data_IF_207681918722
#
_entry.id   IF_207681918722
#
_cell.length_a   1.000
_cell.length_b   1.000
_cell.length_c   1.000
_cell.angle_alpha   90.00
_cell.angle_beta   90.00
_cell.angle_gamma   90.00
#
_symmetry.space_group_name_H-M   'P 1'
#
loop_
_entity.id
_entity.type
_entity.pdbx_description
1 polymer ?
#
# COMPACT_ATOMS: atom_id res chain seq x y z
N UNK A 1 0.46 -21.84 -3.75
CA UNK A 1 -0.83 -21.26 -2.64
C UNK A 1 0.05 -19.83 -3.22
N UNK A 2 -1.06 -18.80 -2.66
CA UNK A 2 -0.13 -17.21 -2.29
C UNK A 2 1.04 -16.87 -1.30
N UNK A 3 1.79 -16.04 -1.68
CA UNK A 3 3.05 -16.08 -0.56
C UNK A 3 2.28 -14.36 0.06
N UNK A 4 2.12 -14.47 1.14
CA UNK A 4 1.78 -13.25 1.25
C UNK A 4 3.45 -12.30 2.15
N UNK A 5 3.01 -11.50 1.93
CA UNK A 5 4.37 -10.73 1.93
C UNK A 5 4.83 -10.19 3.48
N UNK A 6 5.81 -9.82 3.84
CA UNK A 6 6.16 -9.47 5.42
C UNK A 6 5.92 -8.38 4.99
N UNK A 7 5.62 -7.61 6.54
CA UNK A 7 4.73 -5.96 6.33
C UNK A 7 6.00 -4.83 5.88
N UNK A 8 7.36 -5.14 5.95
CA UNK A 8 8.50 -4.32 5.36
C UNK A 8 8.59 -4.96 3.90
N UNK A 9 8.67 -6.10 3.42
CA UNK A 9 8.65 -5.95 2.30
C UNK A 9 8.40 -5.32 1.31
N UNK A 10 6.59 -5.13 1.82
CA UNK A 10 5.32 -4.61 1.34
C UNK A 10 5.63 -3.21 1.06
N UNK A 11 5.94 -2.38 2.24
CA UNK A 11 6.70 -1.06 2.38
C UNK A 11 7.84 -0.92 1.52
N UNK A 12 8.71 -1.76 1.24
CA UNK A 12 9.91 -1.46 0.65
C UNK A 12 9.44 -1.18 -0.77
N UNK A 13 8.88 -2.13 -1.01
CA UNK A 13 8.35 -2.49 -2.82
C UNK A 13 7.66 -1.00 -2.89
N UNK A 14 6.15 -0.93 -2.20
CA UNK A 14 5.57 0.53 -2.14
C UNK A 14 6.61 1.74 -2.41
N UNK A 15 7.25 2.28 -1.38
CA UNK A 15 8.28 3.23 -1.41
C UNK A 15 9.25 2.95 -2.61
N UNK A 16 9.56 1.96 -3.49
CA UNK A 16 10.20 1.98 -4.32
C UNK A 16 9.46 2.31 -5.53
N UNK A 17 8.23 1.67 -5.96
CA UNK A 17 7.41 1.69 -7.02
C UNK A 17 6.87 3.54 -6.85
N UNK A 18 6.63 4.00 -5.78
CA UNK A 18 5.60 5.85 -5.34
C UNK A 18 7.24 6.30 -5.94
N UNK A 19 8.42 5.89 -5.47
CA UNK A 19 9.16 7.30 -5.16
C UNK A 19 8.78 8.28 -4.03
N UNK A 20 7.98 8.17 -3.26
CA UNK A 20 7.58 8.63 -1.81
C UNK A 20 9.11 8.83 -0.69
N UNK A 21 8.86 9.71 -0.17
CA UNK A 21 9.85 9.95 1.12
C UNK A 21 9.13 10.35 2.30
N UNK A 22 7.68 9.50 2.71
CA UNK A 22 7.20 9.69 3.69
C UNK A 22 8.56 9.48 5.54
N UNK A 23 8.11 10.38 6.31
CA UNK A 23 8.21 10.06 7.82
C UNK A 23 8.54 8.90 7.98
N UNK A 24 9.73 8.29 7.82
CA UNK A 24 10.43 6.83 8.15
C UNK A 24 9.62 6.33 9.83
N UNK A 25 9.97 7.45 10.75
CA UNK A 25 9.41 7.16 12.29
C UNK A 25 8.33 6.62 12.02
N UNK A 26 7.10 7.64 11.64
CA UNK A 26 5.65 7.32 11.38
C UNK A 26 5.54 5.99 11.33
N UNK A 27 6.45 4.98 9.96
CA UNK A 27 6.07 4.14 9.26
C UNK A 27 6.61 3.09 10.42
N UNK A 28 7.99 2.82 11.11
CA UNK A 28 8.33 2.37 11.99
C UNK A 28 7.17 2.22 13.04
N UNK A 29 6.33 3.36 13.89
CA UNK A 29 5.75 2.68 14.51
C UNK A 29 4.47 2.03 13.96
N UNK A 30 4.35 2.23 12.89
CA UNK A 30 2.55 1.39 12.00
C UNK A 30 3.42 -0.19 12.00
N UNK A 31 4.56 -0.32 11.65
CA UNK A 31 5.00 -1.75 11.15
C UNK A 31 5.28 -2.29 12.47
N UNK A 32 5.72 -2.00 13.43
CA UNK A 32 5.61 -2.11 15.28
C UNK A 32 4.34 -2.26 15.50
N UNK A 33 3.19 -1.91 15.08
CA UNK A 33 1.87 -2.28 15.44
C UNK A 33 1.48 -3.39 14.84
N UNK A 34 1.62 -3.90 13.55
CA UNK A 34 1.66 -5.01 12.82
C UNK A 34 2.28 -6.04 12.98
N UNK A 35 3.59 -6.14 13.70
CA UNK A 35 4.35 -7.29 14.68
C UNK A 35 5.52 -7.28 14.21
N UNK A 36 5.86 -6.54 12.97
CA UNK A 36 7.00 -6.37 12.43
C UNK A 36 8.39 -4.81 12.90
N UNK A 37 9.10 -5.83 13.10
CA UNK A 37 10.23 -4.70 13.50
C UNK A 37 11.13 -5.43 13.01
N UNK A 38 12.03 -4.93 11.56
CA UNK A 38 13.20 -4.99 11.02
C UNK A 38 14.19 -5.26 11.66
N UNK A 39 14.69 -6.23 11.15
CA UNK A 39 15.74 -6.76 12.24
C UNK A 39 15.59 -6.89 13.67
N UNK A 40 14.74 -7.37 14.24
CA UNK A 40 14.26 -7.42 15.30
C UNK A 40 13.49 -8.70 15.70
N UNK A 41 12.66 -9.76 15.60
CA UNK A 41 11.98 -10.84 14.98
C UNK A 41 12.13 -11.00 16.83
N UNK A 42 10.70 -11.34 17.28
CA UNK A 42 10.12 -12.26 18.40
C UNK A 42 10.74 -12.71 19.18
N UNK A 43 11.38 -14.23 18.49
CA UNK A 43 11.92 -15.34 19.10
C UNK A 43 12.84 -15.62 17.98
N UNK A 44 13.48 -17.09 18.39
CA UNK A 44 14.30 -17.90 17.43
C UNK A 44 13.56 -18.14 16.03
N UNK A 45 12.00 -18.17 16.18
CA UNK A 45 11.25 -19.00 15.19
C UNK A 45 11.47 -17.40 14.13
N UNK A 46 11.52 -16.59 14.36
CA UNK A 46 11.57 -15.71 13.34
C UNK A 46 10.00 -15.01 13.61
N UNK A 47 10.19 -13.88 12.85
CA UNK A 47 8.16 -12.81 12.35
C UNK A 47 7.04 -14.35 12.41
N UNK A 48 5.87 -13.69 12.83
CA UNK A 48 4.93 -14.50 12.62
C UNK A 48 4.26 -14.99 11.10
N UNK A 49 3.76 -16.11 11.24
CA UNK A 49 3.45 -16.43 9.84
C UNK A 49 2.62 -15.26 9.28
N UNK A 50 2.02 -15.75 7.62
CA UNK A 50 1.42 -14.80 7.17
C UNK A 50 -0.47 -14.83 7.80
N UNK A 51 -0.90 -15.34 8.82
CA UNK A 51 -1.53 -14.99 9.31
C UNK A 51 -1.97 -13.83 10.09
N UNK A 52 -0.74 -13.49 10.61
CA UNK A 52 -0.85 -12.41 12.17
C UNK A 52 -0.77 -11.26 10.77
N UNK A 53 -0.61 -11.12 10.00
CA UNK A 53 -0.68 -10.08 8.72
C UNK A 53 -1.72 -9.94 7.82
N UNK A 54 -2.86 -10.56 7.88
CA UNK A 54 -4.12 -10.85 7.04
C UNK A 54 -4.88 -10.18 8.86
N UNK A 55 -4.82 -9.85 9.73
CA UNK A 55 -5.60 -9.25 10.73
C UNK A 55 -5.94 -7.85 10.68
N UNK A 56 -7.37 -7.58 10.91
CA UNK A 56 -7.89 -6.20 11.07
C UNK A 56 -6.87 -5.46 11.83
N UNK A 57 -5.89 -5.48 12.42
CA UNK A 57 -4.97 -4.31 13.03
C UNK A 57 -3.87 -4.48 11.95
N UNK A 58 -3.61 -5.39 11.26
CA UNK A 58 -2.08 -5.37 10.11
C UNK A 58 -3.18 -4.59 8.88
N UNK A 59 -4.37 -5.17 8.78
CA UNK A 59 -5.25 -4.28 7.58
C UNK A 59 -5.04 -2.78 8.09
N UNK A 60 -5.56 -2.69 8.87
CA UNK A 60 -6.06 -1.13 9.29
C UNK A 60 -4.39 -0.18 9.25
N UNK A 61 -3.22 -0.62 9.81
CA UNK A 61 -2.09 -0.76 9.70
C UNK A 61 -1.30 -0.07 8.16
N UNK A 62 -1.44 -1.00 7.72
CA UNK A 62 -1.57 -0.98 5.91
C UNK A 62 -2.20 0.57 5.57
N UNK A 63 -3.34 0.02 5.48
CA UNK A 63 -3.89 1.64 5.24
C UNK A 63 -3.43 2.93 5.90
N UNK A 64 -2.97 3.35 6.61
CA UNK A 64 -2.66 4.09 7.59
C UNK A 64 -1.49 4.79 6.86
N UNK A 65 -0.47 3.59 6.53
CA UNK A 65 1.06 3.85 5.88
C UNK A 65 0.92 4.46 4.66
N UNK A 66 -0.19 3.53 4.22
CA UNK A 66 -0.53 4.03 2.54
C UNK A 66 -0.98 5.57 2.52
N UNK A 67 -2.04 5.32 3.72
CA UNK A 67 -2.08 7.25 3.48
C UNK A 67 -1.16 8.32 3.52
N UNK A 68 -0.34 7.73 4.75
CA UNK A 68 0.98 8.28 4.62
C UNK A 68 2.04 8.40 3.11
N UNK A 69 2.29 7.32 2.81
CA UNK A 69 2.89 7.24 1.60
C UNK A 69 2.39 7.86 0.47
N UNK A 70 1.10 7.65 0.22
CA UNK A 70 0.53 8.43 -1.18
C UNK A 70 -0.11 9.92 -0.60
N UNK A 71 0.68 10.70 0.91
CA UNK A 71 0.89 12.15 0.83
C UNK A 71 2.16 12.37 0.82
N UNK A 72 3.00 11.69 0.86
CA UNK A 72 4.15 12.16 0.35
C UNK A 72 4.68 11.58 -0.80
N UNK A 73 4.01 10.98 -1.97
CA UNK A 73 4.30 10.87 -3.08
C UNK A 73 4.81 12.53 -4.35
N UNK A 74 5.69 12.37 -4.96
CA UNK A 74 6.03 13.93 -5.84
C UNK A 74 4.83 14.18 -6.53
N UNK A 75 4.87 15.09 -6.83
CA UNK A 75 3.33 15.71 -7.53
C UNK A 75 3.72 15.44 -9.36
N UNK A 76 4.49 15.44 -9.64
CA UNK A 76 4.95 14.62 -10.77
C UNK A 76 5.35 13.65 -10.96
N UNK A 77 5.40 12.46 -10.07
CA UNK A 77 4.88 11.16 -10.25
C UNK A 77 3.88 10.61 -10.94
N UNK A 78 4.43 9.56 -11.52
CA UNK A 78 3.05 8.89 -12.85
C UNK A 78 2.02 8.03 -12.19
N UNK A 79 2.32 7.31 -11.04
CA UNK A 79 1.30 6.54 -10.01
C UNK A 79 0.30 7.40 -9.21
N UNK A 80 0.65 8.82 -9.63
CA UNK A 80 -0.20 9.85 -9.12
C UNK A 80 -0.91 10.52 -10.39
N UNK A 81 -0.43 10.71 -11.32
CA UNK A 81 -1.23 11.10 -12.99
C UNK A 81 -2.02 9.69 -13.01
N UNK A 82 -1.20 8.30 -13.23
CA UNK A 82 -2.34 7.46 -13.32
C UNK A 82 -3.82 7.20 -12.31
N UNK A 83 -3.41 7.15 -11.17
CA UNK A 83 -4.47 7.34 -10.07
C UNK A 83 -5.60 8.39 -10.15
N UNK A 84 -5.06 9.45 -10.69
CA UNK A 84 -6.04 11.14 -10.35
C UNK A 84 -6.58 10.68 -12.06
N UNK A 85 -6.53 10.20 -13.53
CA UNK A 85 -6.82 9.98 -14.23
C UNK A 85 -7.74 8.56 -14.69
N UNK A 86 -8.26 7.82 -13.73
CA UNK A 86 -8.20 6.19 -13.07
C UNK A 86 -7.87 5.05 -14.03
N UNK A 87 -6.67 5.63 -14.56
CA UNK A 87 -5.81 4.18 -14.97
C UNK A 87 -5.48 3.24 -14.24
N UNK A 88 -6.25 2.13 -14.16
CA UNK A 88 -6.09 0.98 -13.02
C UNK A 88 -5.33 0.16 -13.71
N UNK A 89 -5.22 0.11 -15.25
CA UNK A 89 -3.78 -0.91 -15.52
C UNK A 89 -2.86 -0.30 -15.46
N UNK A 90 -2.46 1.37 -16.00
CA UNK A 90 -1.13 1.75 -15.84
C UNK A 90 -0.86 1.81 -14.09
N UNK A 91 -1.91 2.30 -13.63
CA UNK A 91 -1.23 2.21 -12.12
C UNK A 91 -0.76 1.00 -11.33
N UNK A 92 -1.56 -0.17 -12.17
CA UNK A 92 -0.93 -1.37 -11.03
C UNK A 92 0.54 -1.97 -11.95
N UNK A 93 0.79 -1.07 -12.95
CA UNK A 93 1.84 -1.65 -13.72
C UNK A 93 3.22 -1.35 -13.04
N UNK A 94 2.73 0.07 -12.76
CA UNK A 94 3.66 1.26 -12.07
C UNK A 94 3.66 0.90 -11.02
N UNK A 95 3.03 -0.03 -9.86
CA UNK A 95 3.20 -0.54 -8.76
C UNK A 95 3.55 -1.98 -9.15
N UNK A 96 4.23 -2.43 -10.08
CA UNK A 96 5.09 -3.76 -10.01
C UNK A 96 3.96 -4.80 -10.06
N UNK A 97 2.61 -4.63 -10.95
CA UNK A 97 1.67 -5.80 -10.48
C UNK A 97 1.06 -5.54 -11.98
N UNK A 98 1.91 -7.04 -13.19
CA UNK A 98 1.54 -6.79 -14.82
C UNK A 98 0.41 -8.12 -14.68
N UNK A 99 -0.13 -8.18 -14.37
CA UNK A 99 -1.36 -9.04 -13.86
C UNK A 99 -2.38 -8.54 -13.59
N UNK A 100 -2.68 -6.77 -13.01
CA UNK A 100 -3.13 -5.45 -12.80
C UNK A 100 -4.17 -5.99 -10.55
N UNK A 101 -4.93 -5.24 -11.25
CA UNK A 101 -5.59 -5.67 -9.63
C UNK A 101 -7.29 -6.54 -10.17
N UNK A 102 -7.43 -7.19 -8.96
CA UNK A 102 -8.00 -8.42 -8.68
C UNK A 102 -9.47 -7.63 -9.13
N UNK A 103 -10.88 -8.00 -9.33
CA UNK A 103 -11.99 -7.63 -9.48
C UNK A 103 -12.40 -6.78 -8.15
N UNK A 104 -12.00 -7.30 -6.93
CA UNK A 104 -12.50 -6.38 -5.45
C UNK A 104 -11.69 -5.23 -5.57
N UNK A 105 -10.26 -5.47 -5.69
CA UNK A 105 -9.86 -3.74 -5.57
C UNK A 105 -10.25 -3.20 -6.58
N UNK A 106 -10.40 -3.38 -7.86
CA UNK A 106 -11.37 -2.93 -8.61
C UNK A 106 -12.49 -2.12 -8.89
N UNK A 107 -13.24 -2.95 -8.17
CA UNK A 107 -14.38 -2.23 -7.69
C UNK A 107 -14.37 -1.67 -6.81
N UNK A 108 -13.62 -1.82 -5.76
CA UNK A 108 -13.25 -0.53 -4.40
C UNK A 108 -12.67 0.75 -5.07
N UNK A 109 -11.71 0.63 -6.20
CA UNK A 109 -11.45 2.06 -7.09
C UNK A 109 -12.82 2.58 -7.90
N UNK A 110 -13.44 2.06 -8.26
CA UNK A 110 -14.41 2.29 -9.27
C UNK A 110 -15.44 2.79 -8.02
N UNK A 111 -15.57 2.59 -6.93
CA UNK A 111 -16.66 3.04 -6.43
C UNK A 111 -16.35 4.48 -5.30
N UNK A 112 -14.55 4.63 -5.23
CA UNK A 112 -14.21 6.06 -5.23
C UNK A 112 -14.64 7.15 -6.29
N UNK A 113 -15.95 7.34 -5.91
CA UNK A 113 -16.44 8.51 -6.94
C UNK A 113 -16.11 9.73 -7.25
N UNK A 114 -15.65 10.58 -8.15
CA UNK A 114 -14.83 11.54 -8.21
C UNK A 114 -15.02 13.03 -7.28
N UNK A 115 -16.15 12.40 -6.52
CA UNK A 115 -15.88 13.58 -5.57
C UNK A 115 -14.88 12.94 -3.51
N UNK A 116 -14.46 12.20 -4.59
CA UNK A 116 -13.44 11.28 -2.75
C UNK A 116 -12.41 12.25 -2.57
N UNK A 117 -12.00 12.78 -3.70
CA UNK A 117 -10.79 14.09 -3.66
C UNK A 117 -11.38 15.36 -3.12
N UNK A 118 -12.51 15.77 -3.21
CA UNK A 118 -12.69 16.86 -2.41
C UNK A 118 -12.21 17.21 -1.49
N UNK A 119 -11.16 18.21 -1.82
CA UNK A 119 -10.43 18.75 -0.37
C UNK A 119 -8.96 18.14 -0.38
N UNK A 120 -8.54 16.71 -0.87
CA UNK A 120 -7.55 16.06 -1.62
C UNK A 120 -6.77 16.42 -2.81
N UNK A 121 -5.52 16.13 -2.65
CA UNK A 121 -4.68 15.98 -3.79
C UNK A 121 -5.11 15.03 -5.22
N UNK A 122 -5.67 15.47 -6.36
CA UNK A 122 -6.15 14.46 -7.20
C UNK A 122 -5.34 12.94 -7.55
N UNK A 123 -6.11 11.94 -6.86
CA UNK A 123 -5.35 10.50 -7.30
C UNK A 123 -4.95 10.33 -6.15
N UNK A 124 -5.01 10.65 -5.04
CA UNK A 124 -3.99 10.70 -3.56
C UNK A 124 -5.25 9.38 -2.89
N UNK A 125 -6.67 9.45 -2.78
CA UNK A 125 -7.18 8.48 -2.03
C UNK A 125 -7.24 7.40 -3.45
N UNK A 126 -7.08 7.32 -4.43
CA UNK A 126 -7.27 5.80 -4.90
C UNK A 126 -6.02 5.62 -5.00
N UNK A 127 -4.69 6.43 -5.24
CA UNK A 127 -3.22 5.77 -4.70
C UNK A 127 -3.15 5.10 -3.25
N UNK A 128 -3.82 5.82 -2.56
CA UNK A 128 -3.95 4.94 -0.70
C UNK A 128 -4.61 3.80 -0.78
N UNK A 129 -5.80 3.67 -1.56
CA UNK A 129 -6.65 2.47 -1.95
C UNK A 129 -6.05 1.41 -2.40
N UNK A 130 -5.24 2.07 -3.22
CA UNK A 130 -4.37 0.71 -4.22
C UNK A 130 -3.15 0.64 -3.20
N UNK A 131 -2.50 1.14 -2.95
CA UNK A 131 -1.42 0.93 -2.23
C UNK A 131 -1.94 -0.11 -1.01
N UNK A 132 -2.59 0.56 -0.11
CA UNK A 132 -3.29 -0.68 0.58
C UNK A 132 -3.85 -1.81 0.46
N UNK A 133 -4.73 -2.09 -0.91
CA UNK A 133 -5.01 -3.31 -1.59
C UNK A 133 -4.54 -4.84 -0.85
N UNK A 134 -5.11 -5.66 -0.97
CA UNK A 134 -4.87 -7.34 -1.02
C UNK A 134 -3.51 -7.66 -2.05
N UNK A 135 -4.20 -6.94 -3.11
CA UNK A 135 -2.95 -7.12 -4.73
C UNK A 135 -1.23 -6.72 -4.07
N UNK A 136 -1.22 -5.71 -3.35
CA UNK A 136 0.24 -5.38 -3.29
C UNK A 136 0.84 -6.58 -2.09
N UNK A 137 0.05 -7.00 -1.84
CA UNK A 137 0.20 -7.75 -0.64
C UNK A 137 0.55 -9.60 -1.19
N UNK A 138 0.35 -9.88 -1.70
CA UNK A 138 -0.01 -11.11 -2.78
C UNK A 138 1.50 -11.11 -3.71
N UNK A 139 2.40 -12.17 -3.39
CA UNK A 139 2.99 -12.39 -4.18
C UNK A 139 2.84 -13.81 -5.15
#
# INVERSE_FOLDING_TARGET
GAVILEPWVWLVQVLRATGARPDLRRLLAILRGMGEVPGNPPNVAGYPGASAWLSSSSTAGRFTAASLIAAAVPDDAPVLAAAAERDWALLADLLLRPEGFSTATRSALEDLGTGADRGARPGQAALTLALASPDLLVA
#
